data_IF_471163501811
#
_entry.id   IF_471163501811
#
_cell.length_a   1.000
_cell.length_b   1.000
_cell.length_c   1.000
_cell.angle_alpha   90.00
_cell.angle_beta   90.00
_cell.angle_gamma   90.00
#
_symmetry.space_group_name_H-M   'P 1'
#
loop_
_entity.id
_entity.type
_entity.pdbx_description
1 polymer ?
#
# COMPACT_ATOMS: atom_id res chain seq x y z
N UNK A 1 17.11 -30.95 8.03
CA UNK A 1 15.61 -30.24 9.15
C UNK A 1 16.25 -28.71 8.89
N UNK A 2 17.58 -28.18 8.71
CA UNK A 2 17.65 -26.96 8.48
C UNK A 2 17.15 -26.08 7.54
N UNK A 3 16.59 -26.55 6.54
CA UNK A 3 16.18 -25.93 5.27
C UNK A 3 14.87 -25.10 5.21
N UNK A 4 14.24 -26.14 6.57
CA UNK A 4 12.34 -25.59 6.67
C UNK A 4 12.47 -24.01 7.38
N UNK A 5 13.25 -23.98 8.13
CA UNK A 5 13.36 -22.82 8.69
C UNK A 5 13.81 -21.48 8.42
N UNK A 6 15.30 -21.68 7.64
CA UNK A 6 15.30 -20.39 6.56
C UNK A 6 14.34 -19.79 5.51
N UNK A 7 13.59 -21.05 4.97
CA UNK A 7 12.51 -20.43 3.97
C UNK A 7 11.25 -20.04 4.45
N UNK A 8 11.02 -20.67 5.92
CA UNK A 8 9.77 -19.82 6.98
C UNK A 8 10.26 -18.55 7.13
N UNK A 9 11.58 -18.53 8.07
CA UNK A 9 11.67 -16.69 7.85
C UNK A 9 11.88 -15.84 6.54
N UNK A 10 12.37 -16.31 5.40
CA UNK A 10 12.43 -15.56 4.26
C UNK A 10 10.56 -15.30 3.93
N UNK A 11 9.81 -16.25 4.19
CA UNK A 11 8.47 -15.89 3.72
C UNK A 11 7.46 -15.32 4.71
N UNK A 12 8.08 -15.25 5.84
CA UNK A 12 7.94 -14.59 6.68
C UNK A 12 8.42 -12.69 6.38
N UNK A 13 9.30 -12.40 6.61
CA UNK A 13 9.85 -11.13 6.16
C UNK A 13 9.12 -10.34 4.49
N UNK A 14 9.12 -11.10 3.80
CA UNK A 14 8.41 -11.52 2.06
C UNK A 14 7.47 -10.61 2.61
N UNK A 15 6.23 -11.76 3.12
CA UNK A 15 4.96 -11.20 3.17
C UNK A 15 4.67 -9.95 4.68
N UNK A 16 5.57 -9.70 5.70
CA UNK A 16 5.61 -8.31 5.79
C UNK A 16 5.85 -7.31 5.17
N UNK A 17 7.18 -7.32 4.22
CA UNK A 17 7.27 -6.17 3.34
C UNK A 17 6.47 -5.85 2.77
N UNK A 18 5.76 -7.19 1.35
CA UNK A 18 4.79 -6.58 0.94
C UNK A 18 3.27 -5.94 1.72
N UNK A 19 3.28 -6.65 2.79
CA UNK A 19 1.71 -5.83 3.54
C UNK A 19 2.29 -4.59 4.04
N UNK A 20 3.54 -4.26 4.25
CA UNK A 20 3.74 -2.94 4.90
C UNK A 20 3.67 -2.25 3.71
N UNK A 21 4.17 -2.72 2.66
CA UNK A 21 3.89 -1.67 1.10
C UNK A 21 2.54 -1.31 0.63
N UNK A 22 1.61 -2.16 0.83
CA UNK A 22 0.41 -1.90 0.31
C UNK A 22 -0.77 -1.52 1.48
N UNK A 23 -0.31 -1.59 2.61
CA UNK A 23 -0.67 -0.94 3.73
C UNK A 23 -0.65 1.02 3.81
N UNK A 24 0.85 0.95 3.43
CA UNK A 24 1.42 2.50 3.13
C UNK A 24 0.54 2.78 1.75
N UNK A 25 0.60 1.85 1.00
CA UNK A 25 -0.27 2.33 -0.08
C UNK A 25 -1.63 2.97 -0.26
N UNK A 26 -2.56 2.39 0.83
CA UNK A 26 -3.73 2.23 1.45
C UNK A 26 -3.94 3.39 2.05
N UNK A 27 -3.23 3.53 3.35
CA UNK A 27 -2.76 4.83 3.96
C UNK A 27 -2.58 6.14 3.31
N UNK A 28 -1.79 6.02 2.31
CA UNK A 28 -1.33 7.40 1.74
C UNK A 28 -2.83 7.60 0.43
N UNK A 29 -3.54 6.81 0.18
CA UNK A 29 -4.30 6.58 -0.37
C UNK A 29 -5.56 7.39 0.49
N UNK A 30 -5.77 6.91 1.50
CA UNK A 30 -6.50 7.84 2.63
C UNK A 30 -6.15 9.15 3.28
N UNK A 31 -4.89 9.31 2.97
CA UNK A 31 -3.72 10.86 3.57
C UNK A 31 -4.09 12.02 2.40
N UNK A 32 -4.44 11.43 1.33
CA UNK A 32 -4.70 12.54 0.15
C UNK A 32 -3.55 12.63 -0.66
N UNK A 33 -2.20 11.55 -0.29
CA UNK A 33 -1.31 12.16 -1.46
C UNK A 33 -0.81 11.12 -2.46
N UNK A 34 -2.64 11.95 -3.49
CA UNK A 34 -2.94 11.65 -4.63
C UNK A 34 -3.68 13.24 -4.67
N UNK A 35 -3.26 13.80 -5.98
CA UNK A 35 -3.54 15.48 -6.45
C UNK A 35 -4.98 15.62 -6.29
N UNK A 36 -6.04 14.46 -6.30
CA UNK A 36 -7.13 14.18 -6.20
C UNK A 36 -7.22 13.18 -5.59
N UNK A 37 -7.72 12.61 -4.07
CA UNK A 37 -7.30 11.77 -3.43
C UNK A 37 -8.81 10.50 -3.74
N UNK A 38 -9.06 10.08 -5.21
CA UNK A 38 -9.76 9.36 -5.87
C UNK A 38 -11.50 9.81 -5.23
N UNK A 39 -11.41 10.96 -5.03
CA UNK A 39 -12.97 11.45 -4.79
C UNK A 39 -12.79 12.94 -5.57
N UNK A 40 -13.07 12.65 -7.03
CA UNK A 40 -13.07 14.03 -8.02
C UNK A 40 -14.77 15.08 -7.45
N UNK A 41 -15.11 14.30 -6.66
CA UNK A 41 -16.47 15.11 -6.07
C UNK A 41 -16.02 16.19 -4.75
N UNK A 42 -14.95 16.08 -3.70
CA UNK A 42 -14.15 16.70 -2.91
C UNK A 42 -12.99 17.60 -3.82
N UNK A 43 -12.86 17.36 -5.28
CA UNK A 43 -12.06 18.32 -5.82
C UNK A 43 -12.51 19.76 -6.38
N UNK A 44 -13.67 19.71 -5.99
CA UNK A 44 -14.83 21.18 -7.01
C UNK A 44 -14.50 21.26 -8.03
N UNK A 45 -15.10 20.21 -8.70
CA UNK A 45 -15.42 20.01 -10.47
C UNK A 45 -14.40 19.99 -10.86
N UNK A 46 -13.15 20.13 -10.58
CA UNK A 46 -11.44 20.82 -11.86
C UNK A 46 -11.27 19.41 -12.50
N UNK A 47 -11.99 18.13 -11.91
CA UNK A 47 -11.31 16.85 -12.75
C UNK A 47 -11.43 16.59 -14.00
N UNK A 48 -12.30 17.68 -14.60
CA UNK A 48 -12.91 17.74 -15.83
C UNK A 48 -12.38 18.79 -16.93
N UNK A 49 -11.77 19.73 -16.82
CA UNK A 49 -11.53 20.63 -18.45
C UNK A 49 -9.92 20.33 -18.25
#
# INVERSE_FOLDING_TARGET
MGSILGTLVVLLILLAVVGAIIWSMVKDKKNGKSSCGGNCSACGGHCHK
#
